data_IF_264949271279
#
_entry.id   IF_264949271279
#
_cell.length_a   1.000
_cell.length_b   1.000
_cell.length_c   1.000
_cell.angle_alpha   90.00
_cell.angle_beta   90.00
_cell.angle_gamma   90.00
#
_symmetry.space_group_name_H-M   'P 1'
#
loop_
_entity.id
_entity.type
_entity.pdbx_description
1 polymer ?
#
# COMPACT_ATOMS: atom_id res chain seq x y z
N UNK A 1 -21.07 19.18 16.62
CA UNK A 1 -20.18 18.84 16.54
C UNK A 1 -19.62 20.67 17.26
N UNK A 2 -19.40 20.89 18.42
CA UNK A 2 -18.99 21.85 18.72
C UNK A 2 -17.53 22.32 18.11
N UNK A 3 -17.17 23.76 18.23
CA UNK A 3 -16.15 24.54 17.89
C UNK A 3 -14.66 23.85 18.27
N UNK A 4 -15.05 24.00 19.82
CA UNK A 4 -13.78 23.07 20.65
C UNK A 4 -13.71 21.55 19.65
N UNK A 5 -14.74 20.81 19.72
CA UNK A 5 -14.44 19.47 19.42
C UNK A 5 -13.78 19.54 17.37
N UNK A 6 -13.76 20.59 16.74
CA UNK A 6 -13.14 20.63 15.37
C UNK A 6 -11.70 21.05 15.77
N UNK A 7 -11.44 22.14 16.52
CA UNK A 7 -10.42 22.44 16.75
C UNK A 7 -9.59 21.27 17.26
N UNK A 8 -10.03 20.27 18.69
CA UNK A 8 -9.56 18.80 18.87
C UNK A 8 -9.09 17.93 18.04
N UNK A 9 -10.21 17.92 16.59
CA UNK A 9 -9.34 17.27 15.61
C UNK A 9 -8.60 17.58 14.50
N UNK A 10 -8.64 18.84 14.35
CA UNK A 10 -7.68 19.73 13.64
C UNK A 10 -6.31 19.40 14.34
N UNK A 11 -5.88 19.60 15.75
CA UNK A 11 -4.74 18.82 16.38
C UNK A 11 -4.12 17.97 16.48
N UNK A 12 -5.12 16.55 16.55
CA UNK A 12 -4.73 15.59 16.28
C UNK A 12 -4.48 15.48 14.94
N UNK A 13 -4.83 15.81 13.75
CA UNK A 13 -4.38 15.78 12.53
C UNK A 13 -3.22 15.77 12.40
N UNK A 14 -2.78 17.81 12.80
CA UNK A 14 -1.55 18.21 12.80
C UNK A 14 -0.54 17.27 13.88
N UNK A 15 -0.84 16.90 14.76
CA UNK A 15 0.08 15.72 15.42
C UNK A 15 0.49 14.83 14.68
N UNK A 16 -0.38 13.98 13.98
CA UNK A 16 -0.08 12.73 13.64
C UNK A 16 0.24 12.75 11.90
N UNK A 17 0.18 14.58 11.79
CA UNK A 17 0.49 14.14 9.83
C UNK A 17 1.39 13.42 9.57
N UNK A 18 2.74 12.90 9.82
CA UNK A 18 3.49 11.60 9.37
C UNK A 18 2.81 10.36 9.18
N UNK A 19 1.67 10.19 10.01
CA UNK A 19 1.14 8.86 9.87
C UNK A 19 0.11 8.58 8.87
N UNK A 20 -0.78 10.36 9.01
CA UNK A 20 -1.60 10.41 7.56
C UNK A 20 -1.67 10.85 6.67
N UNK A 21 -0.85 11.25 6.01
CA UNK A 21 -0.02 11.81 4.67
C UNK A 21 0.50 10.76 4.17
N UNK A 22 -0.47 10.15 2.85
CA UNK A 22 -0.37 9.77 1.95
C UNK A 22 0.81 9.19 1.41
N UNK A 23 1.80 8.87 1.75
CA UNK A 23 3.06 8.93 0.84
C UNK A 23 3.30 7.60 -0.67
N UNK A 24 3.99 8.96 -1.34
CA UNK A 24 3.75 7.50 -2.64
C UNK A 24 4.37 5.95 -2.51
N UNK A 25 4.13 5.57 -3.43
CA UNK A 25 4.84 3.89 -3.19
C UNK A 25 4.32 3.59 -2.07
N UNK A 26 5.32 2.11 -2.21
CA UNK A 26 5.07 1.18 -1.34
C UNK A 26 4.81 1.36 0.33
N UNK A 27 4.03 1.23 1.37
CA UNK A 27 4.16 1.60 2.20
C UNK A 27 5.70 1.05 3.56
N UNK A 28 5.99 1.92 4.00
CA UNK A 28 7.28 1.74 4.42
C UNK A 28 6.98 -0.01 5.53
N UNK A 29 8.04 -0.43 5.63
CA UNK A 29 7.95 -2.13 6.31
C UNK A 29 7.36 -1.98 7.71
N UNK A 30 6.66 -2.92 8.05
CA UNK A 30 5.81 -2.68 9.38
C UNK A 30 7.33 -2.83 10.27
N UNK A 31 7.37 -1.70 11.15
CA UNK A 31 8.55 -2.06 12.15
C UNK A 31 8.17 -2.90 13.01
N UNK A 32 6.91 -3.83 12.94
CA UNK A 32 6.37 -5.23 13.65
C UNK A 32 7.35 -6.29 13.42
N UNK A 33 7.58 -6.88 14.22
CA UNK A 33 8.43 -8.53 14.34
C UNK A 33 7.41 -9.39 13.59
N UNK A 34 5.75 -9.07 12.96
CA UNK A 34 5.44 -9.80 12.92
C UNK A 34 5.00 -9.95 11.08
N UNK A 35 5.11 -11.41 11.28
CA UNK A 35 4.82 -11.58 9.61
C UNK A 35 3.81 -12.09 9.15
N UNK A 36 3.39 -11.97 7.83
CA UNK A 36 1.82 -12.74 7.32
C UNK A 36 2.17 -13.98 6.78
N UNK A 37 2.03 -15.22 7.52
CA UNK A 37 2.34 -16.80 7.53
C UNK A 37 1.36 -17.03 6.32
N UNK A 38 1.64 -17.00 4.98
CA UNK A 38 0.24 -18.00 4.40
C UNK A 38 0.41 -19.72 4.73
N UNK A 39 -0.65 -20.14 4.95
CA UNK A 39 -0.72 -21.35 5.59
C UNK A 39 -1.23 -22.15 3.87
N UNK A 40 -0.45 -22.55 3.33
CA UNK A 40 -0.97 -23.49 1.97
C UNK A 40 -0.89 -24.76 2.55
N UNK A 41 -0.28 -25.76 3.49
CA UNK A 41 -0.46 -27.06 3.84
C UNK A 41 0.15 -27.54 2.68
N UNK A 42 -0.28 -28.89 1.91
CA UNK A 42 0.10 -29.88 1.19
C UNK A 42 0.01 -29.13 -0.25
N UNK A 43 -0.74 -28.34 -0.29
CA UNK A 43 -1.39 -27.34 -1.75
C UNK A 43 -0.71 -27.17 -2.37
N UNK A 44 -0.64 -27.65 -4.28
CA UNK A 44 0.65 -27.05 -4.93
C UNK A 44 0.03 -25.92 -5.64
N UNK A 45 1.04 -25.11 -5.84
CA UNK A 45 0.69 -23.93 -6.30
C UNK A 45 0.13 -23.94 -7.47
N UNK A 46 -0.51 -22.68 -7.71
CA UNK A 46 -1.29 -22.60 -9.00
C UNK A 46 -0.86 -21.58 -10.17
N UNK A 47 -0.69 -22.49 -11.26
CA UNK A 47 0.11 -21.88 -12.13
C UNK A 47 -0.61 -21.47 -13.23
N UNK A 48 -0.80 -20.03 -13.59
CA UNK A 48 -1.79 -19.34 -14.51
C UNK A 48 -1.01 -18.90 -15.53
N UNK A 49 -1.06 -18.62 -17.09
CA UNK A 49 -0.39 -17.88 -18.00
C UNK A 49 -0.65 -16.61 -17.71
N UNK A 50 0.08 -16.13 -18.08
CA UNK A 50 0.11 -14.22 -18.17
C UNK A 50 -1.09 -14.01 -19.34
N UNK A 51 -2.08 -13.06 -18.82
CA UNK A 51 -3.20 -12.46 -19.43
C UNK A 51 -2.38 -11.14 -20.58
N UNK A 52 -3.16 -11.43 -21.52
CA UNK A 52 -2.69 -10.41 -22.58
C UNK A 52 -3.57 -9.45 -22.63
N UNK A 53 -2.65 -7.97 -21.99
CA UNK A 53 -3.50 -6.56 -22.18
C UNK A 53 -2.80 -5.95 -23.37
N UNK A 54 -3.86 -4.97 -23.51
CA UNK A 54 -3.53 -3.64 -24.34
C UNK A 54 -1.89 -3.72 -24.47
N UNK A 55 -1.80 -2.80 -25.58
CA UNK A 55 -0.11 -2.00 -25.36
C UNK A 55 -0.40 -1.36 -24.50
N UNK A 56 -1.40 -0.33 -24.49
CA UNK A 56 -1.85 1.10 -23.65
C UNK A 56 -2.00 0.55 -21.81
N UNK A 57 -2.31 -0.61 -22.06
CA UNK A 57 -2.79 -1.14 -20.58
C UNK A 57 -1.24 -1.85 -19.66
N UNK A 58 -0.49 -2.67 -20.84
CA UNK A 58 0.95 -2.45 -20.39
C UNK A 58 1.59 -1.62 -19.92
N UNK A 59 1.61 -0.61 -20.60
CA UNK A 59 2.40 0.98 -20.41
C UNK A 59 1.85 1.55 -19.21
N UNK A 60 0.44 1.39 -18.60
CA UNK A 60 -0.15 1.75 -17.07
C UNK A 60 0.44 0.74 -16.23
N UNK A 61 0.61 -0.44 -16.78
CA UNK A 61 1.03 -1.77 -15.57
C UNK A 61 2.81 -1.66 -15.26
N UNK A 62 3.25 -1.43 -16.08
CA UNK A 62 4.94 -1.32 -16.35
C UNK A 62 4.92 -0.30 -15.18
N UNK A 63 4.48 1.16 -15.61
CA UNK A 63 5.10 2.24 -14.96
C UNK A 63 4.15 1.76 -13.69
N UNK A 64 3.20 1.38 -13.33
CA UNK A 64 2.83 1.89 -11.64
C UNK A 64 3.65 0.44 -11.04
N UNK A 65 4.44 -0.60 -11.43
CA UNK A 65 5.24 -1.63 -11.29
C UNK A 65 6.25 -1.02 -10.99
N UNK A 66 6.83 -0.26 -11.77
CA UNK A 66 8.10 0.49 -11.62
C UNK A 66 8.08 1.21 -10.24
N UNK A 67 7.31 2.06 -9.87
CA UNK A 67 6.81 2.97 -9.08
C UNK A 67 6.62 2.24 -7.51
N UNK A 68 5.94 1.10 -7.72
CA UNK A 68 5.88 0.00 -6.39
C UNK A 68 7.65 -0.56 -6.07
N UNK A 69 8.41 -0.56 -6.90
CA UNK A 69 9.56 -1.44 -6.69
C UNK A 69 10.82 -0.02 -6.66
N UNK A 70 10.51 1.02 -7.02
CA UNK A 70 11.36 2.00 -6.75
C UNK A 70 11.88 2.24 -5.06
N UNK A 71 11.41 2.14 -4.27
CA UNK A 71 11.49 2.06 -2.77
C UNK A 71 11.87 0.31 -2.10
N UNK A 72 12.06 -0.28 -2.87
CA UNK A 72 13.07 -1.49 -2.05
C UNK A 72 14.18 -1.40 -1.74
#
# INVERSE_FOLDING_TARGET
>A
MEAADKDLVIALLRQYAGIVEKKPGCPPLAKVNVEHHINTGNTAPIMQRRRRHAVSENLLIDKEVDDMLSNQ
#
